data_IF_071697736934
#
_entry.id   IF_071697736934
#
_cell.length_a   1.000
_cell.length_b   1.000
_cell.length_c   1.000
_cell.angle_alpha   90.00
_cell.angle_beta   90.00
_cell.angle_gamma   90.00
#
_symmetry.space_group_name_H-M   'P 1'
#
loop_
_entity.id
_entity.type
_entity.pdbx_description
1 polymer ?
#
# COMPACT_ATOMS: atom_id res chain seq x y z
N UNK A 1 -10.31 -12.99 -14.63
CA UNK A 1 -8.85 -12.05 -14.41
C UNK A 1 -8.91 -12.05 -12.35
N UNK A 2 -7.65 -12.06 -12.20
CA UNK A 2 -8.05 -12.18 -10.41
C UNK A 2 -7.22 -10.91 -10.27
N UNK A 3 -7.68 -9.25 -9.31
CA UNK A 3 -7.62 -8.57 -8.67
C UNK A 3 -7.92 -8.55 -7.24
N UNK A 4 -6.75 -7.57 -6.46
CA UNK A 4 -6.23 -7.41 -4.93
C UNK A 4 -6.40 -6.24 -5.20
N UNK A 5 -7.62 -5.70 -4.04
CA UNK A 5 -7.70 -4.35 -3.20
C UNK A 5 -6.91 -4.14 -2.26
N UNK A 6 -5.67 -3.32 -2.32
CA UNK A 6 -4.66 -3.00 -0.92
C UNK A 6 -5.26 -1.44 -0.43
N UNK A 7 -4.53 -1.25 0.40
CA UNK A 7 -4.65 0.22 0.98
C UNK A 7 -5.16 0.50 1.92
N UNK A 8 -6.76 0.06 1.88
CA UNK A 8 -7.88 1.08 2.54
C UNK A 8 -7.92 0.62 4.03
N UNK A 9 -8.62 1.50 4.57
CA UNK A 9 -8.42 1.72 6.09
C UNK A 9 -10.11 1.83 6.59
N UNK A 10 -10.74 0.91 6.19
CA UNK A 10 -12.52 1.07 6.56
C UNK A 10 -12.73 0.65 8.36
N UNK A 11 -12.07 1.27 8.75
CA UNK A 11 -11.89 1.03 10.45
C UNK A 11 -13.07 2.00 11.14
N UNK A 12 -14.19 1.41 10.44
CA UNK A 12 -15.58 2.21 10.71
C UNK A 12 -15.89 3.70 10.11
N UNK A 13 -14.60 3.77 8.92
CA UNK A 13 -14.60 5.27 8.09
C UNK A 13 -15.73 5.03 7.14
N UNK A 14 -17.23 5.71 7.08
CA UNK A 14 -17.97 5.05 5.96
C UNK A 14 -17.21 5.97 4.54
N UNK A 15 -16.69 7.20 4.92
CA UNK A 15 -16.18 7.53 3.54
C UNK A 15 -15.15 7.24 2.62
N UNK A 16 -14.21 5.76 3.34
CA UNK A 16 -13.43 5.11 2.69
C UNK A 16 -14.07 4.14 2.51
N UNK A 17 -15.28 3.53 3.18
CA UNK A 17 -16.13 2.41 2.42
C UNK A 17 -16.52 2.40 1.34
N UNK A 18 -17.67 4.09 1.29
CA UNK A 18 -17.96 4.34 0.47
C UNK A 18 -16.65 4.32 -1.05
N UNK A 19 -15.73 4.77 -0.92
CA UNK A 19 -14.73 4.67 -1.77
C UNK A 19 -14.33 3.50 -2.43
N UNK A 20 -13.79 2.41 -1.68
CA UNK A 20 -14.02 1.09 -2.08
C UNK A 20 -14.90 0.37 -2.39
N UNK A 21 -16.16 0.16 -1.89
CA UNK A 21 -17.54 0.09 -2.61
C UNK A 21 -18.01 0.46 -3.72
N UNK A 22 -17.89 1.70 -4.21
CA UNK A 22 -18.26 2.34 -5.40
C UNK A 22 -16.46 1.39 -6.70
N UNK A 23 -15.56 1.96 -6.21
CA UNK A 23 -14.39 1.27 -6.70
C UNK A 23 -14.78 -0.21 -7.34
N UNK A 24 -15.59 -0.94 -6.38
CA UNK A 24 -15.72 -2.67 -6.99
C UNK A 24 -17.00 -2.47 -7.85
N UNK A 25 -17.96 -1.66 -7.19
CA UNK A 25 -19.21 -1.54 -8.48
C UNK A 25 -19.11 -1.08 -9.49
N UNK A 26 -17.99 -0.03 -9.72
CA UNK A 26 -18.00 0.23 -11.06
C UNK A 26 -16.70 -0.93 -11.90
N UNK A 27 -15.81 -1.46 -11.10
CA UNK A 27 -15.18 -2.23 -11.42
C UNK A 27 -16.05 -3.35 -12.35
N UNK A 28 -17.02 -4.41 -11.41
CA UNK A 28 -17.85 -5.01 -11.96
C UNK A 28 -18.99 -4.94 -12.97
N UNK A 29 -19.39 -3.80 -12.66
CA UNK A 29 -19.87 -3.03 -14.03
C UNK A 29 -19.48 -2.98 -15.34
N UNK A 30 -18.12 -2.30 -15.56
CA UNK A 30 -17.51 -2.78 -16.47
C UNK A 30 -16.89 -3.95 -16.92
N UNK A 31 -16.64 -5.22 -15.83
CA UNK A 31 -16.64 -6.63 -16.80
C UNK A 31 -16.98 -7.35 -15.34
N UNK A 32 -18.02 -7.76 -15.56
CA UNK A 32 -18.86 -8.99 -14.23
C UNK A 32 -17.67 -10.32 -14.25
N UNK A 33 -16.36 -11.22 -14.72
CA UNK A 33 -15.94 -11.69 -14.82
C UNK A 33 -14.98 -11.77 -13.75
N UNK A 34 -14.59 -10.21 -13.37
CA UNK A 34 -13.50 -10.55 -12.41
C UNK A 34 -13.46 -10.80 -10.95
N UNK A 35 -12.73 -11.58 -10.46
CA UNK A 35 -12.80 -11.76 -9.11
C UNK A 35 -11.71 -10.58 -8.20
N UNK A 36 -12.23 -10.50 -7.31
CA UNK A 36 -11.85 -9.04 -6.57
C UNK A 36 -11.45 -9.96 -5.09
N UNK A 37 -10.28 -9.85 -4.67
CA UNK A 37 -10.17 -9.97 -3.52
C UNK A 37 -9.68 -8.55 -2.44
N UNK A 38 -9.69 -8.48 -1.42
CA UNK A 38 -9.88 -7.12 -0.98
C UNK A 38 -9.18 -7.61 0.79
N UNK A 39 -8.33 -6.87 0.79
CA UNK A 39 -7.41 -7.17 2.31
C UNK A 39 -7.72 -5.61 2.78
N UNK A 40 -7.96 -5.41 4.57
CA UNK A 40 -7.92 -4.17 5.33
C UNK A 40 -6.99 -4.50 6.17
N UNK A 41 -6.66 -3.32 7.08
CA UNK A 41 -6.19 -3.23 8.72
C UNK A 41 -7.42 -3.68 9.39
N UNK A 42 -8.60 -3.75 9.29
CA UNK A 42 -9.63 -4.21 10.24
C UNK A 42 -10.97 -4.83 9.35
N UNK A 43 -10.65 -6.36 8.71
CA UNK A 43 -11.24 -6.94 8.09
C UNK A 43 -12.89 -7.16 8.80
N UNK A 44 -13.49 -7.55 9.73
CA UNK A 44 -14.53 -7.94 10.18
C UNK A 44 -15.37 -6.56 10.34
N UNK A 45 -14.92 -5.64 10.88
CA UNK A 45 -15.79 -4.16 10.46
C UNK A 45 -16.05 -3.62 8.82
N UNK A 46 -14.70 -3.65 8.26
CA UNK A 46 -14.93 -3.61 6.93
C UNK A 46 -16.07 -4.37 6.49
N UNK A 47 -15.99 -5.52 6.46
CA UNK A 47 -17.01 -6.11 5.77
C UNK A 47 -18.14 -6.37 6.20
N UNK A 48 -18.57 -5.70 7.61
CA UNK A 48 -19.92 -5.61 7.71
C UNK A 48 -20.51 -4.08 7.11
N UNK A 49 -19.37 -3.12 6.85
CA UNK A 49 -19.68 -2.03 6.40
C UNK A 49 -19.87 -2.27 5.01
N UNK A 50 -19.40 -3.16 4.05
CA UNK A 50 -19.49 -2.89 2.62
C UNK A 50 -20.34 -4.12 2.25
N UNK A 51 -20.83 -5.33 3.01
CA UNK A 51 -21.61 -6.76 2.79
C UNK A 51 -20.44 -7.12 1.86
N UNK A 52 -19.00 -7.24 2.24
CA UNK A 52 -18.22 -8.00 1.32
C UNK A 52 -17.16 -8.92 2.58
N UNK A 53 -16.32 -9.81 2.03
CA UNK A 53 -15.60 -10.33 2.35
C UNK A 53 -14.45 -9.87 2.15
N UNK A 54 -13.73 -9.29 3.48
CA UNK A 54 -12.53 -8.93 3.30
C UNK A 54 -11.60 -9.92 4.18
N UNK A 55 -10.31 -10.10 3.68
CA UNK A 55 -9.30 -10.72 3.88
C UNK A 55 -8.15 -9.40 5.17
N UNK A 56 -7.74 -10.43 6.22
CA UNK A 56 -6.83 -9.98 7.04
C UNK A 56 -5.78 -9.42 5.92
N UNK A 57 -5.58 -7.96 6.33
CA UNK A 57 -3.77 -6.90 5.86
C UNK A 57 -2.68 -8.36 6.57
N UNK A 58 -1.76 -9.41 5.77
CA UNK A 58 -0.90 -9.48 6.71
C UNK A 58 0.00 -8.87 6.95
N UNK A 59 0.36 -7.77 6.16
CA UNK A 59 1.56 -6.76 6.25
C UNK A 59 1.28 -5.91 8.01
N UNK A 60 0.17 -5.04 7.83
CA UNK A 60 -0.62 -4.81 9.05
C UNK A 60 -0.16 -5.85 10.10
N UNK A 61 -1.11 -6.86 10.36
CA UNK A 61 -0.98 -7.84 11.07
C UNK A 61 0.20 -7.98 11.82
N UNK A 62 1.06 -8.23 10.89
CA UNK A 62 2.61 -8.22 11.27
C UNK A 62 3.38 -7.49 12.20
N UNK A 63 3.20 -6.00 11.83
CA UNK A 63 3.75 -4.93 12.39
C UNK A 63 2.58 -4.42 13.59
N UNK A 64 1.64 -4.97 13.75
CA UNK A 64 0.84 -4.87 15.21
C UNK A 64 1.04 -5.98 16.27
N UNK A 65 1.53 -7.36 15.77
CA UNK A 65 1.82 -8.54 16.69
C UNK A 65 3.33 -8.47 16.80
N UNK A 66 4.46 -7.60 16.90
CA UNK A 66 5.73 -7.28 16.88
C UNK A 66 6.16 -6.27 17.65
N UNK A 67 6.34 -6.67 18.43
CA UNK A 67 7.46 -5.97 19.82
C UNK A 67 6.23 -5.48 20.63
N UNK A 68 6.03 -6.48 21.82
CA UNK A 68 5.35 -5.99 23.57
C UNK A 68 6.85 -5.66 23.98
N UNK A 69 7.07 -4.34 24.44
CA UNK A 69 8.31 -3.93 25.67
C UNK A 69 9.41 -2.70 24.88
N UNK A 70 10.25 -1.89 25.67
CA UNK A 70 10.92 -1.43 25.10
C UNK A 70 11.94 -1.56 23.90
N UNK A 71 12.42 -3.10 23.92
CA UNK A 71 13.25 -3.31 22.97
C UNK A 71 12.96 -3.54 22.00
N UNK A 72 11.86 -3.96 21.96
CA UNK A 72 10.88 -4.49 20.94
C UNK A 72 10.28 -3.79 20.19
N UNK A 73 10.01 -2.56 20.57
CA UNK A 73 9.53 -1.09 20.14
C UNK A 73 10.78 -0.38 19.14
N UNK A 74 12.20 -0.23 20.06
CA UNK A 74 13.64 0.11 19.10
C UNK A 74 13.56 -0.75 17.91
N UNK A 75 13.83 -1.86 18.38
CA UNK A 75 13.99 -2.84 17.07
C UNK A 75 12.85 -2.72 15.83
N UNK A 76 11.49 -2.03 15.89
CA UNK A 76 10.40 -2.18 15.23
C UNK A 76 10.95 -1.07 14.63
N UNK A 77 11.35 0.19 14.88
CA UNK A 77 11.27 1.52 14.78
C UNK A 77 13.08 1.58 13.83
N UNK A 78 13.54 0.77 14.24
CA UNK A 78 15.02 1.07 13.16
C UNK A 78 14.50 0.32 12.28
N UNK A 79 13.84 -1.61 12.27
CA UNK A 79 13.48 -1.92 11.08
C UNK A 79 12.24 -0.92 10.13
N UNK A 80 11.36 -0.24 10.96
CA UNK A 80 10.78 0.36 9.53
C UNK A 80 11.02 1.93 9.01
N UNK A 81 12.44 2.35 9.76
CA UNK A 81 13.33 3.15 9.03
C UNK A 81 14.45 2.91 8.31
N UNK A 82 14.88 1.43 8.45
CA UNK A 82 15.62 0.77 7.35
C UNK A 82 15.16 0.37 5.96
N UNK A 83 13.52 -0.44 6.55
CA UNK A 83 13.13 -0.82 5.44
C UNK A 83 12.53 -0.77 4.02
N UNK A 84 12.43 0.68 3.67
CA UNK A 84 12.10 1.15 2.46
C UNK A 84 13.49 1.40 1.49
N UNK A 85 14.90 1.81 2.47
CA UNK A 85 15.83 1.87 1.68
C UNK A 85 16.41 0.59 1.43
N UNK A 86 15.98 -0.55 1.87
CA UNK A 86 15.75 -2.33 1.46
C UNK A 86 15.34 -2.41 0.37
N UNK A 87 14.03 -2.08 0.51
CA UNK A 87 12.86 -2.28 -0.80
C UNK A 87 13.80 -1.18 -2.05
N UNK A 88 13.87 -0.13 -1.67
CA UNK A 88 14.37 0.34 -2.94
C UNK A 88 15.50 0.14 -3.64
N UNK A 89 16.84 -0.57 -2.69
CA UNK A 89 17.87 -1.16 -3.04
C UNK A 89 17.52 -2.24 -3.81
N UNK A 90 16.87 -3.05 -3.74
CA UNK A 90 16.37 -4.06 -4.62
C UNK A 90 15.73 -3.90 -5.51
N UNK A 91 14.80 -3.07 -5.58
CA UNK A 91 13.90 -2.41 -6.95
C UNK A 91 14.60 -1.43 -7.76
N UNK A 92 15.85 -0.69 -7.22
CA UNK A 92 16.39 0.01 -7.91
C UNK A 92 17.83 -0.38 -8.62
N UNK A 93 19.16 0.50 -8.35
CA UNK A 93 20.55 0.61 -9.16
C UNK A 93 20.97 -0.31 -7.98
N UNK A 94 20.89 -0.83 -6.72
CA UNK A 94 21.64 -1.59 -6.00
C UNK A 94 21.97 -0.53 -4.74
N UNK A 95 23.38 -0.66 -4.12
CA UNK A 95 23.71 -0.24 -2.86
C UNK A 95 23.71 -0.78 -1.73
N UNK A 96 25.08 -0.39 -1.12
CA UNK A 96 24.79 -1.17 0.70
C UNK A 96 23.42 -2.02 0.75
N UNK A 97 22.41 -1.43 1.12
CA UNK A 97 21.01 -2.08 1.67
C UNK A 97 20.97 -3.16 0.34
N UNK A 98 21.26 -3.15 -0.78
CA UNK A 98 20.83 -4.67 -1.59
C UNK A 98 21.96 -5.90 -0.41
N UNK A 99 22.45 -5.57 -0.04
CA UNK A 99 23.34 -6.77 0.46
C UNK A 99 22.51 -7.27 1.88
N UNK A 100 21.13 -6.61 2.23
CA UNK A 100 20.59 -7.04 3.51
C UNK A 100 19.42 -7.89 2.95
N UNK A 101 18.98 -9.00 3.45
CA UNK A 101 17.84 -9.86 3.04
C UNK A 101 16.35 -8.80 3.21
N UNK A 102 15.73 -9.19 2.42
CA UNK A 102 13.96 -8.53 2.52
C UNK A 102 13.34 -9.35 3.80
N UNK A 103 12.97 -8.94 4.78
CA UNK A 103 12.38 -9.99 5.56
C UNK A 103 11.30 -10.81 5.36
N UNK A 104 11.26 -11.64 6.23
CA UNK A 104 10.69 -12.78 6.00
C UNK A 104 8.74 -12.62 5.64
N UNK A 105 8.47 -11.68 6.04
CA UNK A 105 7.03 -11.24 6.20
C UNK A 105 6.44 -10.18 5.04
N UNK A 106 7.33 -9.72 4.58
CA UNK A 106 7.52 -8.77 3.37
C UNK A 106 7.92 -9.63 2.08
N UNK A 107 8.59 -10.68 2.11
CA UNK A 107 9.01 -11.53 0.79
C UNK A 107 7.64 -12.51 0.97
N UNK A 108 7.29 -13.27 1.96
CA UNK A 108 5.74 -14.02 2.08
C UNK A 108 4.52 -13.37 1.46
N UNK A 109 4.48 -11.87 1.84
CA UNK A 109 3.23 -11.31 0.86
C UNK A 109 3.64 -11.28 -0.30
N UNK A 110 4.75 -10.82 -0.77
CA UNK A 110 5.36 -10.85 -2.38
C UNK A 110 5.18 -11.79 -3.05
N UNK A 111 5.80 -13.17 -2.37
CA UNK A 111 5.83 -14.70 -2.96
C UNK A 111 3.56 -14.45 -3.37
N UNK A 112 2.88 -14.50 -2.06
CA UNK A 112 1.72 -14.66 -2.26
C UNK A 112 0.66 -13.70 -3.14
N UNK A 113 1.21 -12.53 -4.13
CA UNK A 113 1.12 -11.70 -4.70
C UNK A 113 1.08 -12.81 -6.62
N UNK A 114 1.59 -13.55 -6.12
CA UNK A 114 2.08 -14.03 -7.58
C UNK A 114 0.68 -14.52 -8.60
N UNK A 115 -0.28 -15.03 -7.60
CA UNK A 115 -1.81 -15.43 -7.79
C UNK A 115 -2.44 -14.51 -8.52
N UNK A 116 -2.39 -13.45 -8.15
CA UNK A 116 -2.78 -11.70 -8.97
C UNK A 116 -2.67 -11.79 -9.92
N UNK A 117 -3.23 -11.21 -10.91
CA UNK A 117 -3.06 -10.82 -12.33
C UNK A 117 -2.64 -9.23 -12.50
N UNK A 118 -3.18 -8.16 -11.52
CA UNK A 118 -3.03 -6.91 -11.09
C UNK A 118 -3.41 -6.62 -9.51
N UNK A 119 -2.46 -5.43 -9.20
CA UNK A 119 -2.67 -4.98 -7.70
C UNK A 119 -3.48 -3.54 -7.70
N UNK A 120 -4.44 -3.06 -7.02
CA UNK A 120 -4.95 -1.85 -6.88
C UNK A 120 -4.55 -1.31 -5.36
N UNK A 121 -3.91 -0.47 -5.61
CA UNK A 121 -4.17 0.62 -3.91
C UNK A 121 -5.62 1.95 -4.46
N UNK A 122 -6.43 1.28 -3.07
CA UNK A 122 -7.57 1.86 -3.02
C UNK A 122 -7.09 3.10 -2.73
N UNK A 123 -7.69 4.35 -3.32
CA UNK A 123 -7.53 5.69 -3.17
C UNK A 123 -8.23 6.29 -1.71
N UNK A 124 -8.14 7.55 -1.15
CA UNK A 124 -8.41 8.31 0.01
C UNK A 124 -7.30 8.96 0.14
N UNK A 125 -7.20 9.77 1.35
CA UNK A 125 -6.04 11.26 1.67
C UNK A 125 -4.88 9.95 2.04
N UNK A 126 -4.29 8.66 1.90
CA UNK A 126 -3.15 8.23 2.63
C UNK A 126 -1.51 8.64 2.31
N UNK A 127 -1.18 8.71 1.05
CA UNK A 127 0.00 9.30 0.85
C UNK A 127 0.16 10.59 1.45
N UNK A 128 0.50 10.88 2.87
CA UNK A 128 0.96 12.02 3.91
C UNK A 128 1.58 11.61 4.63
N UNK A 129 3.02 12.63 4.84
CA UNK A 129 3.70 12.06 6.44
C UNK A 129 2.63 11.58 6.94
N UNK A 130 1.90 12.08 7.79
CA UNK A 130 1.01 11.51 8.78
C UNK A 130 0.76 9.86 8.75
N UNK A 131 0.84 9.07 7.93
CA UNK A 131 0.57 7.78 8.09
C UNK A 131 2.06 6.61 7.54
N UNK A 132 3.23 8.06 7.51
CA UNK A 132 4.78 7.65 7.21
C UNK A 132 5.00 6.24 6.16
N UNK A 133 5.67 5.86 6.05
CA UNK A 133 7.37 5.05 5.02
C UNK A 133 5.61 3.37 4.65
N UNK A 134 5.21 3.29 6.26
CA UNK A 134 4.17 1.84 5.55
C UNK A 134 3.35 1.94 4.74
N UNK A 135 3.10 2.72 4.26
CA UNK A 135 1.68 2.89 3.34
C UNK A 135 2.28 2.51 2.51
N UNK A 136 3.66 2.45 1.85
CA UNK A 136 3.93 2.52 0.54
C UNK A 136 4.27 0.85 0.74
N UNK A 137 4.11 0.03 1.56
CA UNK A 137 4.85 -1.51 1.72
C UNK A 137 4.11 -2.50 0.73
N UNK A 138 3.05 -2.24 0.78
CA UNK A 138 1.97 -2.86 -0.63
C UNK A 138 2.78 -2.56 -1.90
N UNK A 139 2.47 -1.19 -2.46
CA UNK A 139 3.42 -0.77 -3.74
C UNK A 139 4.70 -1.67 -3.80
N UNK A 140 5.73 -0.91 -2.95
CA UNK A 140 6.88 -1.98 -3.44
C UNK A 140 6.81 -3.21 -3.52
N UNK A 141 5.45 -4.55 -2.49
CA UNK A 141 5.68 -5.83 -2.83
C UNK A 141 5.02 -5.87 -3.73
N UNK A 142 3.97 -4.78 -4.57
CA UNK A 142 3.70 -5.47 -6.04
C UNK A 142 5.19 -5.01 -7.02
N UNK A 143 5.84 -4.19 -6.87
CA UNK A 143 6.91 -4.04 -7.63
C UNK A 143 8.10 -5.18 -7.45
N UNK A 144 8.45 -5.58 -6.06
CA UNK A 144 9.07 -6.72 -6.26
C UNK A 144 8.62 -8.05 -6.93
N UNK A 145 7.43 -7.94 -6.69
CA UNK A 145 6.87 -9.53 -7.45
C UNK A 145 6.56 -9.39 -9.01
N UNK A 146 6.78 -7.90 -9.94
CA UNK A 146 6.68 -7.78 -10.87
C UNK A 146 5.44 -7.70 -11.33
N UNK A 147 4.17 -7.37 -10.49
CA UNK A 147 2.80 -7.25 -10.62
C UNK A 147 2.19 -5.72 -11.18
N UNK A 148 1.81 -5.37 -12.28
CA UNK A 148 0.98 -4.70 -12.31
C UNK A 148 0.12 -3.77 -10.98
N UNK A 149 0.77 -2.30 -11.17
CA UNK A 149 0.18 -1.71 -9.73
C UNK A 149 -0.17 -0.78 -9.83
N UNK A 150 -1.92 -0.46 -9.54
CA UNK A 150 -2.16 0.80 -10.04
C UNK A 150 -3.06 1.71 -8.81
N UNK A 151 -2.65 2.81 -8.71
CA UNK A 151 -2.74 3.77 -7.33
C UNK A 151 -4.24 4.56 -7.46
N UNK A 152 -5.65 4.32 -7.30
CA UNK A 152 -6.11 5.06 -8.01
C UNK A 152 -7.10 5.87 -7.16
N UNK A 153 -7.43 7.03 -7.19
CA UNK A 153 -8.29 8.05 -6.58
C UNK A 153 -7.46 8.62 -5.28
N UNK A 154 -6.60 8.76 -5.05
CA UNK A 154 -5.64 9.41 -3.84
C UNK A 154 -5.59 10.85 -3.89
N UNK A 155 -5.64 11.53 -3.01
CA UNK A 155 -5.07 13.01 -2.69
C UNK A 155 -3.41 12.55 -2.02
N UNK A 156 -2.23 13.28 -2.37
CA UNK A 156 -1.08 13.45 -2.31
C UNK A 156 -0.86 14.35 -1.88
N UNK A 157 0.66 14.23 -0.60
CA UNK A 157 1.03 15.68 -0.27
C UNK A 157 0.41 16.20 1.00
N UNK A 158 1.04 17.43 1.14
CA UNK A 158 2.65 17.66 1.13
C UNK A 158 3.65 16.29 2.00
N UNK A 159 4.85 16.55 1.46
CA UNK A 159 5.31 15.61 1.75
C UNK A 159 7.01 16.32 2.17
N UNK A 160 6.64 16.73 3.53
CA UNK A 160 7.39 17.50 4.32
C UNK A 160 9.11 17.11 4.45
N UNK A 161 8.46 15.17 4.95
CA UNK A 161 9.94 14.90 5.54
C UNK A 161 10.20 14.17 3.99
N UNK A 162 11.79 14.63 3.83
CA UNK A 162 12.10 14.22 2.79
C UNK A 162 12.62 12.89 2.30
N UNK A 163 12.64 11.89 3.49
CA UNK A 163 12.67 10.52 3.18
C UNK A 163 11.23 10.07 2.30
N UNK A 164 10.19 10.79 3.09
CA UNK A 164 8.71 9.84 2.31
C UNK A 164 8.82 10.64 1.24
N UNK A 165 9.17 12.00 0.76
CA UNK A 165 8.96 12.53 -0.63
C UNK A 165 9.57 11.47 -1.36
N UNK A 166 11.14 10.96 -1.07
CA UNK A 166 11.91 10.12 -1.73
C UNK A 166 11.31 9.24 -2.25
N UNK A 167 10.87 8.36 -0.88
CA UNK A 167 10.11 7.05 -1.39
C UNK A 167 9.03 7.41 -2.35
N UNK A 168 7.98 8.03 -1.93
CA UNK A 168 7.09 8.49 -2.78
C UNK A 168 7.43 8.57 -4.54
N UNK A 169 8.17 9.49 -4.32
CA UNK A 169 8.89 9.50 -5.75
C UNK A 169 9.24 8.39 -6.18
N UNK A 170 10.05 7.77 -5.97
CA UNK A 170 11.16 6.30 -5.93
C UNK A 170 9.36 5.39 -6.49
N UNK A 171 8.36 5.79 -5.62
CA UNK A 171 7.22 4.28 -5.77
C UNK A 171 6.48 4.90 -7.43
N UNK A 172 6.05 6.18 -7.32
CA UNK A 172 4.77 6.75 -8.08
C UNK A 172 5.64 6.92 -9.66
N UNK A 173 7.09 6.51 -9.70
CA UNK A 173 7.53 6.54 -10.56
C UNK A 173 7.79 5.45 -11.87
N UNK A 174 7.64 3.90 -10.76
CA UNK A 174 7.03 3.24 -10.94
C UNK A 174 6.02 2.02 -10.88
N UNK A 175 5.06 2.60 -10.99
CA UNK A 175 3.86 2.29 -10.95
C UNK A 175 3.01 2.55 -12.43
N UNK A 176 2.04 1.75 -12.44
CA UNK A 176 1.88 1.52 -13.85
C UNK A 176 0.77 2.93 -14.19
N UNK A 177 -0.37 3.64 -13.07
CA UNK A 177 -1.01 4.80 -12.85
C UNK A 177 -0.82 4.97 -11.54
N UNK A 178 -0.77 6.39 -11.31
CA UNK A 178 -1.21 7.12 -10.66
C UNK A 178 -2.52 8.51 -10.83
N UNK A 179 -3.73 7.41 -10.36
CA UNK A 179 -4.71 8.91 -10.09
C UNK A 179 -5.02 9.22 -9.18
N UNK A 180 -4.72 10.54 -9.66
CA UNK A 180 -5.38 11.54 -8.63
C UNK A 180 -6.57 11.60 -8.42
N UNK A 181 -6.67 12.28 -7.25
CA UNK A 181 -8.23 12.59 -7.24
C UNK A 181 -8.78 14.17 -7.30
N UNK A 182 -7.61 14.84 -6.95
CA UNK A 182 -8.17 16.84 -7.49
C UNK A 182 -6.52 16.81 -8.02
N UNK A 183 -6.80 18.05 -8.64
CA UNK A 183 -6.04 18.96 -9.22
C UNK A 183 -4.77 19.40 -8.41
N UNK A 184 -4.98 19.83 -6.72
CA UNK A 184 -4.34 20.33 -5.56
C UNK A 184 -3.32 19.05 -5.68
N UNK A 185 -3.50 18.01 -5.42
CA UNK A 185 -2.55 17.04 -5.14
C UNK A 185 -1.36 17.03 -6.62
N UNK A 186 -2.08 17.05 -7.65
CA UNK A 186 -0.30 17.48 -8.96
C UNK A 186 0.11 18.67 -8.67
N UNK A 187 -0.50 19.70 -8.17
CA UNK A 187 -0.08 20.99 -8.16
C UNK A 187 1.26 20.67 -7.04
N UNK A 188 1.19 19.85 -6.05
CA UNK A 188 1.90 19.53 -5.04
C UNK A 188 3.17 18.68 -5.36
N UNK A 189 3.00 17.33 -6.03
CA UNK A 189 3.57 16.70 -6.57
C UNK A 189 4.65 17.18 -7.54
N UNK A 190 3.90 18.40 -7.89
CA UNK A 190 5.07 19.31 -9.04
C UNK A 190 6.15 19.66 -8.75
N UNK A 191 5.82 20.43 -7.21
CA UNK A 191 6.87 21.57 -6.59
C UNK A 191 7.53 20.36 -5.27
N UNK A 192 6.88 19.77 -4.64
CA UNK A 192 7.92 18.84 -4.43
C UNK A 192 8.41 17.68 -4.76
#
# INVERSE_FOLDING_TARGET
MKILLVGNHTCGNRGDGAILRGLIDSMKSARSDLEIDVISRYPTSSGYLLQQDIKQDALYLHNSKSGKGLVGSFKRKVANRLMPDIMMAHLGKGGIFKSFAVPPHLKAFTDSLAKYDAIIQVGGSFFVDLYGVTQFDHALCALMAKKPIYLIGHSVGPFQNPRVNALANFVFDRVDSLVLRESVSLDLMKRD
#
